data_IF_408814088113
#
_entry.id   IF_408814088113
#
_cell.length_a   1.000
_cell.length_b   1.000
_cell.length_c   1.000
_cell.angle_alpha   90.00
_cell.angle_beta   90.00
_cell.angle_gamma   90.00
#
_symmetry.space_group_name_H-M   'P 1'
#
loop_
_entity.id
_entity.type
_entity.pdbx_description
1 polymer ?
#
# COMPACT_ATOMS: atom_id res chain seq x y z
N UNK A 1 -9.53 -12.15 19.11
CA UNK A 1 -8.49 -12.87 18.79
C UNK A 1 -7.06 -13.14 19.22
N UNK A 2 -6.49 -14.01 19.71
CA UNK A 2 -5.11 -14.27 20.84
C UNK A 2 -4.03 -14.33 19.82
N UNK A 3 -2.71 -13.64 19.65
CA UNK A 3 -1.24 -13.71 19.31
C UNK A 3 -0.58 -14.01 20.30
N UNK A 4 0.98 -14.89 19.76
CA UNK A 4 2.20 -14.76 20.14
C UNK A 4 2.69 -13.76 19.61
N UNK A 5 3.08 -12.95 20.39
CA UNK A 5 3.70 -11.65 20.16
C UNK A 5 5.44 -11.80 20.65
N UNK A 6 5.60 -12.66 21.62
CA UNK A 6 7.24 -12.55 21.87
C UNK A 6 7.55 -14.17 22.41
N UNK A 7 8.50 -14.89 22.67
CA UNK A 7 8.68 -15.63 24.23
C UNK A 7 9.53 -15.36 24.74
N UNK A 8 9.60 -15.35 26.45
CA UNK A 8 10.45 -14.90 26.92
C UNK A 8 11.79 -15.88 27.56
N UNK A 9 12.92 -15.59 28.30
CA UNK A 9 14.11 -16.18 28.30
C UNK A 9 13.78 -17.62 28.95
N UNK A 10 12.79 -18.05 28.68
CA UNK A 10 12.48 -19.75 29.19
C UNK A 10 11.54 -20.46 28.11
N UNK A 11 11.59 -19.80 26.53
CA UNK A 11 10.61 -19.80 25.42
C UNK A 11 9.17 -19.94 26.23
N UNK A 12 8.33 -19.63 26.89
CA UNK A 12 7.62 -19.44 26.97
C UNK A 12 6.79 -18.80 26.12
N UNK A 13 5.58 -18.72 25.87
CA UNK A 13 4.83 -17.56 24.61
C UNK A 13 4.16 -16.69 25.44
N UNK A 14 4.49 -15.01 25.03
CA UNK A 14 3.36 -14.22 25.43
C UNK A 14 2.53 -13.74 24.75
N UNK A 15 1.14 -13.96 25.13
CA UNK A 15 0.30 -13.81 24.32
C UNK A 15 -0.75 -12.47 24.35
N UNK A 16 -1.11 -11.52 23.14
CA UNK A 16 -2.10 -10.42 23.03
C UNK A 16 -3.14 -10.85 22.59
N UNK A 17 -3.80 -10.54 23.52
CA UNK A 17 -5.68 -10.54 22.82
C UNK A 17 -6.03 -9.22 22.42
N UNK A 18 -6.88 -9.20 21.37
CA UNK A 18 -7.50 -7.67 21.08
C UNK A 18 -8.55 -7.50 22.02
N UNK A 19 -9.10 -8.03 23.00
CA UNK A 19 -9.59 -7.97 23.95
C UNK A 19 -9.60 -7.17 25.48
N UNK A 20 -7.89 -7.57 25.39
CA UNK A 20 -6.91 -6.75 26.40
C UNK A 20 -7.41 -8.17 27.76
N UNK A 21 -8.34 -8.58 27.91
CA UNK A 21 -8.60 -9.79 28.91
C UNK A 21 -8.52 -11.05 28.78
N UNK A 22 -7.77 -11.92 29.30
CA UNK A 22 -6.80 -13.14 29.08
C UNK A 22 -7.81 -14.34 28.45
N UNK A 23 -6.96 -14.77 27.60
CA UNK A 23 -7.26 -15.58 26.22
C UNK A 23 -7.52 -16.78 26.43
N UNK A 24 -8.52 -17.32 26.06
CA UNK A 24 -9.61 -18.64 26.49
C UNK A 24 -8.33 -19.66 26.16
N UNK A 25 -8.35 -20.91 26.66
CA UNK A 25 -7.56 -22.37 25.77
C UNK A 25 -7.59 -22.71 24.04
N UNK A 26 -8.88 -22.28 23.82
CA UNK A 26 -9.17 -22.57 22.35
C UNK A 26 -8.67 -21.25 21.73
N UNK A 27 -8.38 -19.71 21.99
CA UNK A 27 -7.48 -19.05 21.61
C UNK A 27 -6.21 -19.05 21.42
N UNK A 28 -6.11 -19.61 22.64
CA UNK A 28 -4.04 -19.52 22.96
C UNK A 28 -3.83 -21.54 21.71
N UNK A 29 -4.96 -21.95 21.93
CA UNK A 29 -4.46 -22.81 20.61
C UNK A 29 -4.58 -22.56 19.11
N UNK A 30 -5.26 -21.74 19.06
CA UNK A 30 -5.26 -20.78 17.85
C UNK A 30 -4.04 -20.00 17.40
N UNK A 31 -3.29 -19.39 18.60
CA UNK A 31 -2.55 -18.53 18.17
C UNK A 31 -1.01 -19.50 18.28
N UNK A 32 -0.89 -20.52 18.76
CA UNK A 32 0.11 -21.37 18.60
C UNK A 32 0.21 -21.94 17.25
N UNK A 33 -1.10 -22.17 16.63
CA UNK A 33 -1.26 -23.13 15.30
C UNK A 33 -0.70 -21.70 14.28
N UNK A 34 -1.19 -20.46 14.22
CA UNK A 34 -1.16 -19.75 13.23
C UNK A 34 0.68 -19.31 13.27
N UNK A 35 0.76 -19.26 14.97
CA UNK A 35 2.42 -18.89 15.05
C UNK A 35 3.06 -19.58 14.28
N UNK A 36 3.00 -21.13 14.54
CA UNK A 36 3.52 -22.35 13.95
C UNK A 36 3.71 -22.15 12.50
N UNK A 37 2.45 -21.98 11.78
CA UNK A 37 2.38 -21.48 10.59
C UNK A 37 3.60 -20.05 10.22
N UNK A 38 3.18 -19.33 10.97
CA UNK A 38 4.17 -18.19 10.36
C UNK A 38 5.95 -18.30 10.44
N UNK A 39 6.10 -19.20 11.50
CA UNK A 39 7.67 -19.80 11.94
C UNK A 39 7.88 -20.57 10.77
N UNK A 40 6.93 -22.03 10.55
CA UNK A 40 7.57 -22.06 9.48
C UNK A 40 8.14 -22.09 8.11
N UNK A 41 7.03 -21.19 7.88
CA UNK A 41 7.04 -20.59 6.53
C UNK A 41 8.17 -19.42 6.18
N UNK A 42 7.87 -18.57 7.16
CA UNK A 42 9.04 -17.34 6.98
C UNK A 42 10.32 -17.35 7.43
N UNK A 43 10.63 -18.87 8.37
CA UNK A 43 12.11 -19.86 8.13
C UNK A 43 12.81 -20.28 7.64
N UNK A 44 11.81 -20.97 6.82
CA UNK A 44 11.94 -21.69 5.26
C UNK A 44 12.67 -20.37 4.48
N UNK A 45 11.99 -19.49 3.93
CA UNK A 45 12.01 -18.37 3.33
C UNK A 45 13.13 -17.66 3.22
N UNK A 46 13.95 -17.60 4.75
CA UNK A 46 14.57 -16.52 5.22
C UNK A 46 16.07 -17.59 4.74
N UNK A 47 15.86 -19.08 4.64
CA UNK A 47 17.31 -20.15 5.01
C UNK A 47 17.01 -20.28 3.49
N UNK A 48 16.19 -20.17 2.35
CA UNK A 48 16.06 -19.95 0.98
C UNK A 48 17.07 -18.74 0.49
N UNK A 49 16.78 -17.78 1.38
CA UNK A 49 17.71 -16.36 0.66
C UNK A 49 18.78 -16.56 1.45
N UNK A 50 19.38 -17.12 2.08
CA UNK A 50 20.95 -17.27 2.87
C UNK A 50 21.41 -18.28 2.28
N UNK A 51 21.08 -19.70 1.36
CA UNK A 51 21.20 -20.63 0.25
C UNK A 51 21.52 -19.50 -0.60
N UNK A 52 20.98 -19.18 -1.03
CA UNK A 52 20.87 -18.05 -2.30
C UNK A 52 21.99 -17.20 -2.60
N UNK A 53 22.16 -16.89 -1.19
CA UNK A 53 23.50 -15.63 -1.08
C UNK A 53 22.97 -14.29 -1.44
N UNK A 54 21.72 -14.08 -1.30
CA UNK A 54 20.85 -13.08 -1.51
C UNK A 54 20.56 -12.57 0.03
N UNK A 55 21.02 -13.14 1.28
CA UNK A 55 21.48 -12.40 2.35
C UNK A 55 22.14 -11.23 2.59
N UNK A 56 23.55 -11.39 2.18
CA UNK A 56 24.47 -10.89 2.58
C UNK A 56 24.82 -9.26 2.62
N UNK A 57 23.80 -9.04 1.43
CA UNK A 57 23.39 -7.74 1.19
C UNK A 57 22.04 -7.56 0.59
N UNK A 58 21.19 -7.71 1.40
CA UNK A 58 19.87 -7.70 1.46
C UNK A 58 19.39 -5.94 1.24
N UNK A 59 19.81 -5.30 0.35
CA UNK A 59 19.23 -4.01 -0.19
C UNK A 59 17.95 -3.42 0.38
N UNK A 60 18.28 -2.86 1.45
CA UNK A 60 17.34 -2.51 2.29
C UNK A 60 16.40 -1.75 0.69
N UNK A 61 14.77 -1.88 0.91
CA UNK A 61 14.18 -1.82 -0.31
C UNK A 61 13.83 -2.24 -1.44
N UNK A 62 15.09 -3.66 -1.29
CA UNK A 62 14.12 -4.92 -2.52
C UNK A 62 12.65 -5.29 -2.31
N UNK A 63 12.12 -4.87 -3.28
CA UNK A 63 11.13 -5.08 -3.69
C UNK A 63 10.93 -6.03 -4.12
N UNK A 64 11.35 -7.17 -5.20
CA UNK A 64 11.42 -8.63 -5.33
C UNK A 64 11.39 -8.85 -3.72
N UNK A 65 11.94 -8.59 -2.96
CA UNK A 65 12.11 -9.56 -1.62
C UNK A 65 11.04 -8.93 -0.46
N UNK A 66 10.25 -7.60 -0.64
CA UNK A 66 9.18 -7.22 -0.06
C UNK A 66 8.39 -8.21 -0.23
N UNK A 67 7.94 -7.98 -1.74
CA UNK A 67 6.96 -8.68 -2.70
C UNK A 67 6.77 -10.38 -2.19
N UNK A 68 7.50 -11.20 -2.13
CA UNK A 68 8.00 -12.74 -1.87
C UNK A 68 7.68 -12.38 -0.19
N UNK A 69 8.15 -11.92 1.51
CA UNK A 69 7.57 -12.02 2.15
C UNK A 69 6.01 -11.44 2.36
N UNK A 70 5.37 -10.26 1.56
CA UNK A 70 4.13 -10.28 1.49
C UNK A 70 3.40 -11.51 1.07
N UNK A 71 3.66 -12.22 -0.33
CA UNK A 71 3.18 -13.31 -0.66
C UNK A 71 3.13 -14.49 0.14
N UNK A 72 4.07 -15.31 1.01
CA UNK A 72 4.28 -15.87 2.19
C UNK A 72 3.09 -15.26 3.50
N UNK A 73 2.77 -13.89 4.18
CA UNK A 73 1.66 -13.18 4.65
C UNK A 73 0.67 -13.43 4.06
N UNK A 74 0.53 -13.68 2.68
CA UNK A 74 -1.09 -13.30 2.48
C UNK A 74 -1.35 -14.69 2.10
N UNK A 75 -0.55 -16.21 2.06
CA UNK A 75 -0.67 -17.32 1.75
C UNK A 75 -1.25 -17.75 3.49
N UNK A 76 -0.23 -17.41 4.62
CA UNK A 76 -1.17 -17.88 5.75
C UNK A 76 -1.90 -17.03 6.28
N UNK A 77 -1.96 -15.75 5.93
CA UNK A 77 -3.34 -15.08 6.49
C UNK A 77 -4.41 -15.89 5.60
N UNK A 78 -4.72 -16.08 4.07
CA UNK A 78 -6.24 -16.36 3.69
C UNK A 78 -5.77 -17.61 3.70
N UNK A 79 -5.13 -18.39 4.01
CA UNK A 79 -5.72 -20.11 3.62
C UNK A 79 -5.71 -20.30 5.05
N UNK A 80 -5.11 -19.97 6.04
CA UNK A 80 -5.81 -20.55 7.49
C UNK A 80 -6.48 -19.94 7.65
N UNK A 81 -7.27 -19.20 7.69
CA UNK A 81 -8.56 -18.83 7.90
C UNK A 81 -8.98 -18.39 9.66
N UNK A 82 -7.42 -18.42 10.18
CA UNK A 82 -6.89 -18.27 12.03
C UNK A 82 -7.26 -16.65 12.32
N UNK A 83 -7.60 -16.11 11.72
CA UNK A 83 -7.17 -14.41 11.59
C UNK A 83 -8.41 -13.87 10.94
N UNK A 84 -9.18 -12.86 12.08
CA UNK A 84 -10.36 -11.86 11.56
C UNK A 84 -9.90 -10.82 10.87
N UNK A 85 -10.35 -10.47 9.61
CA UNK A 85 -9.64 -9.67 9.02
C UNK A 85 -9.38 -8.18 9.98
N UNK A 86 -10.30 -7.57 11.08
CA UNK A 86 -10.61 -6.99 11.77
C UNK A 86 -9.33 -6.90 12.36
N UNK A 87 -8.80 -7.86 12.91
CA UNK A 87 -7.92 -8.21 14.16
C UNK A 87 -6.59 -8.09 13.25
N UNK A 88 -6.48 -7.74 11.95
CA UNK A 88 -5.06 -7.60 10.93
C UNK A 88 -3.95 -7.21 11.52
N UNK A 89 -4.27 -6.22 13.28
CA UNK A 89 -3.06 -5.49 13.35
C UNK A 89 -2.38 -6.75 14.47
N UNK A 90 -2.83 -7.28 14.69
CA UNK A 90 -2.14 -8.76 16.02
C UNK A 90 -1.14 -9.37 15.04
N UNK A 91 -1.79 -9.97 14.13
CA UNK A 91 -0.99 -10.83 12.82
C UNK A 91 0.42 -10.54 12.14
N UNK A 92 0.46 -8.79 12.30
CA UNK A 92 1.82 -8.53 12.03
C UNK A 92 2.87 -8.39 13.32
N UNK A 93 2.32 -8.49 14.57
CA UNK A 93 2.92 -8.75 15.72
C UNK A 93 3.54 -9.63 15.93
N UNK A 94 2.69 -11.21 15.07
CA UNK A 94 3.30 -12.68 15.69
C UNK A 94 4.31 -12.76 14.64
N UNK A 95 3.79 -12.40 13.08
CA UNK A 95 4.98 -12.48 12.21
C UNK A 95 6.51 -11.48 12.21
N UNK A 96 6.17 -10.50 13.08
CA UNK A 96 7.41 -10.05 13.51
C UNK A 96 8.45 -11.16 14.00
N UNK A 97 7.88 -11.55 14.76
CA UNK A 97 9.38 -12.68 15.95
C UNK A 97 9.93 -13.33 14.67
N UNK A 98 9.80 -13.66 13.34
CA UNK A 98 10.50 -14.66 12.48
C UNK A 98 11.10 -13.92 11.69
N UNK A 99 10.18 -12.48 11.16
CA UNK A 99 11.29 -11.87 10.52
C UNK A 99 12.19 -11.41 10.02
N UNK A 100 13.51 -12.00 9.72
CA UNK A 100 14.75 -11.46 9.49
C UNK A 100 14.97 -9.81 9.61
N UNK A 101 15.95 -9.06 10.47
CA UNK A 101 16.58 -7.80 10.56
C UNK A 101 16.63 -7.33 9.14
N UNK A 102 17.30 -7.83 8.49
CA UNK A 102 17.19 -7.21 6.84
C UNK A 102 16.33 -7.51 6.07
N UNK A 103 15.10 -7.89 6.17
CA UNK A 103 13.78 -7.77 5.41
C UNK A 103 13.00 -6.79 6.39
N UNK A 104 13.26 -6.34 7.36
CA UNK A 104 12.92 -5.13 8.08
C UNK A 104 13.19 -3.80 7.82
N UNK A 105 11.85 -2.73 7.33
CA UNK A 105 12.24 -1.42 7.35
C UNK A 105 11.70 -0.32 8.74
N UNK A 106 11.90 0.39 9.06
CA UNK A 106 11.68 1.17 10.08
C UNK A 106 10.16 1.07 9.62
N UNK A 107 8.95 0.85 10.64
CA UNK A 107 8.19 1.21 11.27
C UNK A 107 7.66 2.90 10.84
N UNK A 108 6.86 3.46 10.45
CA UNK A 108 6.50 5.35 10.02
C UNK A 108 5.96 5.28 10.78
N UNK A 109 5.14 4.70 11.48
CA UNK A 109 3.74 5.06 12.92
C UNK A 109 3.30 4.12 12.85
N UNK A 110 2.09 4.27 14.08
CA UNK A 110 1.50 2.86 14.40
C UNK A 110 0.38 2.35 13.56
N UNK A 111 0.34 3.30 11.89
CA UNK A 111 -0.85 2.46 10.92
C UNK A 111 -0.03 2.17 9.74
N UNK A 112 1.17 2.92 9.79
CA UNK A 112 2.69 2.64 8.61
C UNK A 112 3.38 1.62 9.10
N UNK A 113 2.90 0.58 9.05
CA UNK A 113 4.04 -0.72 9.49
C UNK A 113 4.21 -1.54 8.03
N UNK A 114 5.63 -1.96 8.01
CA UNK A 114 6.44 -2.45 7.06
C UNK A 114 5.56 -3.62 6.37
N UNK A 115 5.48 -4.67 7.72
CA UNK A 115 5.23 -5.89 6.97
C UNK A 115 3.45 -5.58 6.38
N UNK A 116 2.75 -4.15 6.93
CA UNK A 116 1.56 -4.27 6.18
C UNK A 116 1.25 -3.82 4.83
N UNK A 117 2.68 -3.11 4.28
CA UNK A 117 3.18 -2.65 3.01
C UNK A 117 3.35 -3.91 2.00
N UNK A 118 4.37 -4.83 2.64
CA UNK A 118 4.54 -6.29 1.96
C UNK A 118 3.87 -6.74 1.70
N UNK A 119 2.17 -7.10 2.70
CA UNK A 119 1.19 -7.55 2.31
C UNK A 119 0.56 -7.25 1.45
N UNK A 120 0.27 -5.74 1.35
CA UNK A 120 -0.22 -5.00 0.06
C UNK A 120 0.10 -5.50 -0.92
N UNK A 121 1.65 -4.70 -1.19
CA UNK A 121 2.36 -5.25 -2.04
C UNK A 121 2.36 -6.70 -3.17
N UNK A 122 1.91 -7.63 -2.40
CA UNK A 122 1.99 -9.09 -2.74
C UNK A 122 0.66 -9.05 -3.50
N UNK A 123 -0.26 -8.25 -3.31
CA UNK A 123 -1.71 -8.26 -4.03
C UNK A 123 -1.19 -7.93 -5.45
N UNK A 124 -0.38 -7.43 -6.09
CA UNK A 124 -0.56 -6.73 -7.12
C UNK A 124 0.40 -8.25 -8.16
N UNK A 125 0.31 -7.98 -9.39
CA UNK A 125 1.32 -9.22 -9.85
C UNK A 125 2.45 -8.99 -9.73
N UNK A 126 3.52 -9.77 -9.49
CA UNK A 126 4.62 -10.12 -9.09
C UNK A 126 5.30 -9.07 -10.25
N UNK A 127 5.71 -9.29 -11.44
CA UNK A 127 5.88 -8.61 -12.55
C UNK A 127 6.05 -7.34 -12.41
N UNK A 128 4.67 -6.89 -12.15
CA UNK A 128 4.62 -5.65 -12.66
C UNK A 128 4.89 -4.33 -10.94
N UNK A 129 4.80 -5.68 -10.05
CA UNK A 129 4.91 -4.90 -8.47
C UNK A 129 6.46 -4.61 -8.72
N UNK A 130 7.34 -5.06 -9.46
CA UNK A 130 8.67 -5.04 -9.30
C UNK A 130 9.61 -3.72 -10.20
N UNK A 131 8.20 -3.52 -10.73
CA UNK A 131 8.94 -2.35 -12.05
C UNK A 131 8.85 -0.63 -10.92
N UNK A 132 8.12 -1.05 -10.07
CA UNK A 132 8.33 0.46 -9.26
C UNK A 132 8.97 -0.24 -7.91
N UNK A 133 10.04 1.17 -7.31
CA UNK A 133 11.30 1.06 -6.58
C UNK A 133 9.93 0.89 -4.96
N UNK A 134 11.03 0.86 -4.08
CA UNK A 134 10.31 0.52 -2.76
C UNK A 134 9.50 1.54 -2.01
N UNK A 135 10.54 3.22 -2.34
CA UNK A 135 9.87 4.20 -1.93
C UNK A 135 8.80 4.68 -2.73
N UNK A 136 8.59 4.51 -3.80
CA UNK A 136 7.17 4.55 -4.78
C UNK A 136 6.08 4.08 -4.38
N UNK A 137 6.19 2.71 -3.84
CA UNK A 137 4.78 1.82 -3.18
C UNK A 137 4.86 2.65 -1.76
N UNK A 138 5.78 3.10 -1.14
CA UNK A 138 5.35 3.41 0.42
C UNK A 138 4.74 4.92 -0.04
N UNK A 139 5.38 5.98 -0.79
CA UNK A 139 4.48 6.94 -1.12
C UNK A 139 3.10 7.02 -1.64
N UNK A 140 3.00 5.98 -2.54
CA UNK A 140 1.78 5.78 -2.66
C UNK A 140 0.61 4.91 -1.21
N UNK A 141 1.16 4.19 -0.62
CA UNK A 141 0.70 3.49 0.53
C UNK A 141 0.62 4.44 1.48
N UNK A 142 1.64 5.18 2.02
CA UNK A 142 1.27 6.29 2.94
C UNK A 142 0.17 7.86 2.68
N UNK A 143 -0.09 7.97 1.25
CA UNK A 143 -1.56 8.88 0.49
C UNK A 143 -2.46 8.68 1.12
N UNK A 144 -3.01 9.87 1.94
CA UNK A 144 -4.45 9.70 2.32
C UNK A 144 -5.72 9.29 1.46
N UNK A 145 -5.79 9.79 0.30
CA UNK A 145 -6.72 9.14 -0.84
C UNK A 145 -6.13 7.86 -1.55
N UNK A 146 -5.71 7.23 -0.78
CA UNK A 146 -4.61 6.38 -1.48
C UNK A 146 -4.86 5.01 -0.57
N UNK A 147 -4.61 5.31 1.14
CA UNK A 147 -3.88 4.41 2.40
C UNK A 147 -5.98 3.86 2.77
N UNK A 148 -5.08 2.22 2.63
CA UNK A 148 -6.62 1.49 3.32
C UNK A 148 -8.25 1.51 1.98
N UNK A 149 -7.77 2.45 1.08
CA UNK A 149 -8.85 2.27 -0.20
C UNK A 149 -8.54 0.72 -0.94
N UNK A 150 -9.20 -0.10 -0.75
CA UNK A 150 -9.54 -1.31 -1.40
C UNK A 150 -9.36 -0.87 -2.91
N UNK A 151 -10.59 0.02 -3.41
CA UNK A 151 -10.96 -0.13 -4.47
C UNK A 151 -9.71 0.79 -5.75
N UNK A 152 -8.74 1.80 -4.53
CA UNK A 152 -7.38 1.93 -5.48
C UNK A 152 -6.39 0.69 -5.90
N UNK A 153 -6.22 -0.45 -5.12
CA UNK A 153 -6.14 -1.34 -5.02
C UNK A 153 -6.69 -2.12 -6.96
N UNK A 154 -7.65 -1.97 -6.86
CA UNK A 154 -8.30 -2.71 -8.14
C UNK A 154 -7.58 -1.86 -9.12
N UNK A 155 -8.23 -0.86 -8.99
CA UNK A 155 -7.75 0.21 -10.41
C UNK A 155 -6.29 0.31 -10.49
N UNK A 156 -5.27 0.40 -9.91
CA UNK A 156 -3.93 0.64 -10.08
C UNK A 156 -3.18 -0.97 -10.66
N UNK A 157 -3.98 -2.59 -9.84
CA UNK A 157 -3.58 -3.27 -10.70
C UNK A 157 -3.95 -3.17 -12.30
N UNK A 158 -5.55 -2.90 -12.96
CA UNK A 158 -5.95 -2.47 -14.17
C UNK A 158 -5.14 -1.55 -14.80
N UNK A 159 -4.00 -0.38 -14.08
CA UNK A 159 -3.77 0.22 -14.55
C UNK A 159 -2.16 0.01 -14.77
N UNK A 160 -1.94 -0.77 -13.86
CA UNK A 160 -0.08 -1.06 -14.11
C UNK A 160 -0.08 -2.07 -15.22
N UNK A 161 -1.14 -2.97 -15.55
CA UNK A 161 -1.64 -3.89 -16.57
C UNK A 161 -1.59 -3.21 -18.24
N UNK A 162 -2.39 -1.77 -18.09
CA UNK A 162 -2.11 -1.70 -19.31
C UNK A 162 -1.57 -0.31 -19.49
N UNK A 163 -0.57 -0.03 -18.73
CA UNK A 163 0.75 1.37 -19.18
C UNK A 163 1.91 0.78 -17.98
N UNK A 164 1.96 -0.28 -18.06
CA UNK A 164 3.64 -0.68 -17.19
C UNK A 164 4.45 0.18 -16.70
N UNK A 165 4.60 0.86 -18.17
CA UNK A 165 5.99 1.95 -18.13
C UNK A 165 5.83 3.43 -17.97
N UNK A 166 4.46 3.60 -17.24
CA UNK A 166 3.93 4.68 -17.08
C UNK A 166 4.10 5.27 -14.98
N UNK A 167 4.78 4.21 -14.63
CA UNK A 167 5.03 4.42 -12.87
C UNK A 167 6.44 4.83 -12.49
N UNK A 168 6.97 6.00 -12.96
CA UNK A 168 8.42 6.55 -12.74
C UNK A 168 8.01 7.20 -11.31
N UNK A 169 8.92 7.44 -10.57
CA UNK A 169 9.16 8.30 -9.18
C UNK A 169 8.24 9.57 -9.32
N UNK A 170 8.50 10.08 -10.26
CA UNK A 170 7.68 11.31 -10.67
C UNK A 170 6.63 11.41 -11.23
N UNK A 171 6.09 10.25 -12.25
CA UNK A 171 4.60 10.42 -12.38
C UNK A 171 3.77 9.79 -11.01
N UNK A 172 3.94 8.65 -10.18
CA UNK A 172 3.30 8.23 -8.80
C UNK A 172 3.29 9.65 -7.92
N UNK A 173 4.29 10.44 -7.55
CA UNK A 173 4.34 12.02 -7.60
C UNK A 173 2.91 12.70 -7.65
N UNK A 174 3.16 12.95 -8.95
CA UNK A 174 2.16 13.52 -9.59
C UNK A 174 0.51 13.47 -9.48
N UNK A 175 0.55 11.62 -9.90
CA UNK A 175 -0.60 10.86 -9.61
C UNK A 175 -1.24 11.11 -8.05
N UNK A 176 -0.34 10.90 -7.39
CA UNK A 176 -1.18 11.72 -5.59
C UNK A 176 -1.41 12.15 -5.64
N UNK A 177 -0.18 13.54 -5.59
CA UNK A 177 -0.79 14.92 -5.53
C UNK A 177 -2.01 15.36 -5.94
N UNK A 178 -1.93 14.62 -6.94
CA UNK A 178 -3.45 15.03 -8.23
C UNK A 178 -4.75 14.68 -7.49
N UNK A 179 -4.27 13.32 -7.13
CA UNK A 179 -5.46 12.18 -6.42
C UNK A 179 -6.05 13.05 -4.95
N UNK A 180 -5.04 13.42 -4.16
CA UNK A 180 -5.53 13.66 -3.30
C UNK A 180 -6.03 15.31 -3.12
N UNK A 181 -5.55 16.00 -3.85
CA UNK A 181 -6.06 17.36 -4.04
C UNK A 181 -7.87 17.22 -4.90
N UNK A 182 -8.44 16.29 -5.34
CA UNK A 182 -9.63 15.74 -6.32
C UNK A 182 -10.06 15.16 -4.71
N UNK A 183 -9.63 14.24 -4.02
CA UNK A 183 -10.56 13.87 -3.03
C UNK A 183 -10.66 14.80 -1.89
N UNK A 184 -9.65 15.97 -1.74
CA UNK A 184 -9.82 16.86 -0.39
C UNK A 184 -9.98 15.61 0.81
N UNK A 185 -10.94 16.89 0.97
CA UNK A 185 -11.24 16.56 2.79
C UNK A 185 -13.16 15.22 2.63
N UNK A 186 -12.99 14.78 1.30
CA UNK A 186 -14.09 13.37 1.20
C UNK A 186 -13.88 12.14 2.09
N UNK A 187 -14.47 11.65 2.80
CA UNK A 187 -14.45 10.51 2.91
C UNK A 187 -14.69 9.34 1.62
N UNK A 188 -13.81 8.99 1.81
CA UNK A 188 -13.86 7.95 0.17
C UNK A 188 -14.82 6.89 -0.08
N UNK A 189 -16.08 6.89 1.31
CA UNK A 189 -16.77 5.49 1.62
C UNK A 189 -18.25 6.12 0.74
N UNK A 190 -18.11 8.20 1.00
CA UNK A 190 -19.17 8.15 0.51
C UNK A 190 -19.64 8.70 -1.18
N UNK A 191 -18.17 7.82 -1.90
CA UNK A 191 -18.01 7.57 -3.30
C UNK A 191 -18.64 6.63 -3.87
N UNK A 192 -19.26 6.29 -4.56
CA UNK A 192 -20.04 5.05 -5.53
C UNK A 192 -18.15 4.43 -6.05
N UNK A 193 -18.41 3.09 -6.61
CA UNK A 193 -17.36 3.13 -7.15
C UNK A 193 -16.72 3.30 -7.95
N UNK A 194 -17.53 3.83 -8.91
CA UNK A 194 -17.48 4.38 -10.39
C UNK A 194 -16.67 6.09 -10.15
N UNK A 195 -17.54 6.70 -9.33
CA UNK A 195 -17.41 7.92 -8.43
C UNK A 195 -16.00 8.17 -8.00
N UNK A 196 -15.41 7.13 -7.37
CA UNK A 196 -13.45 7.19 -6.99
C UNK A 196 -13.15 6.51 -8.03
N UNK A 197 -12.91 6.04 -9.40
CA UNK A 197 -12.36 5.59 -10.28
C UNK A 197 -12.59 6.61 -10.54
N UNK A 198 -13.13 7.54 -11.31
CA UNK A 198 -13.14 8.89 -12.07
C UNK A 198 -12.62 9.92 -11.53
N UNK A 199 -12.16 10.18 -10.46
CA UNK A 199 -11.01 10.72 -9.19
C UNK A 199 -9.82 9.99 -9.54
N UNK A 200 -9.99 8.66 -9.67
CA UNK A 200 -8.33 8.45 -9.52
C UNK A 200 -7.83 8.78 -11.61
N UNK A 201 -8.52 8.00 -12.21
CA UNK A 201 -8.59 8.48 -13.58
C UNK A 201 -8.22 9.78 -14.51
N UNK A 202 -8.99 10.54 -13.56
CA UNK A 202 -8.39 12.18 -14.10
C UNK A 202 -6.88 12.52 -13.30
N UNK A 203 -6.96 12.23 -11.91
CA UNK A 203 -5.70 12.43 -11.53
C UNK A 203 -4.41 11.57 -12.46
N UNK A 204 -5.01 10.80 -13.06
CA UNK A 204 -4.03 10.13 -13.77
C UNK A 204 -3.77 11.02 -14.99
N UNK A 205 -4.67 11.37 -15.91
CA UNK A 205 -4.99 12.05 -16.88
C UNK A 205 -3.99 13.66 -16.29
N UNK A 206 -3.88 13.90 -15.53
CA UNK A 206 -3.82 15.47 -15.02
C UNK A 206 -1.86 15.12 -15.17
N UNK A 207 -1.76 13.51 -14.64
CA UNK A 207 -0.05 13.46 -14.21
C UNK A 207 0.04 13.76 -16.05
N UNK A 208 -0.50 12.72 -16.67
CA UNK A 208 0.13 12.80 -18.07
C UNK A 208 -0.11 14.66 -18.44
N UNK A 209 -0.72 15.24 -18.73
CA UNK A 209 -0.65 16.24 -19.01
C UNK A 209 0.39 17.63 -18.37
N UNK A 210 0.52 17.03 -16.75
CA UNK A 210 1.55 17.67 -16.33
C UNK A 210 3.18 17.11 -16.16
N UNK A 211 3.19 15.69 -16.80
CA UNK A 211 4.52 15.20 -16.84
C UNK A 211 5.88 16.47 -17.37
N UNK A 212 5.57 17.10 -18.65
CA UNK A 212 6.46 18.03 -19.44
C UNK A 212 6.82 19.19 -18.68
N UNK A 213 6.28 20.03 -17.28
CA UNK A 213 5.89 20.96 -16.77
C UNK A 213 6.36 20.79 -15.50
N UNK A 214 6.51 19.44 -15.27
CA UNK A 214 6.79 18.76 -14.13
C UNK A 214 8.53 18.42 -14.33
N UNK A 215 8.87 18.62 -15.58
CA UNK A 215 10.49 18.03 -15.83
C UNK A 215 10.97 19.63 -15.36
N UNK A 216 10.40 20.72 -15.54
CA UNK A 216 11.50 21.93 -15.28
C UNK A 216 11.00 22.68 -14.16
N UNK A 217 10.20 22.37 -13.55
CA UNK A 217 9.83 23.17 -11.85
C UNK A 217 10.22 22.15 -10.95
N UNK A 218 10.42 22.68 -10.05
CA UNK A 218 10.29 21.93 -8.27
C UNK A 218 9.08 21.32 -7.83
N UNK A 219 8.80 20.23 -7.16
CA UNK A 219 7.30 19.64 -6.91
C UNK A 219 6.31 20.64 -6.22
N UNK A 220 7.01 21.59 -5.15
CA UNK A 220 6.49 22.37 -4.65
C UNK A 220 5.63 23.31 -5.82
N UNK A 221 5.98 23.93 -6.50
CA UNK A 221 5.67 24.84 -7.58
C UNK A 221 4.39 23.80 -8.44
N UNK A 222 4.87 22.41 -8.82
CA UNK A 222 4.01 21.71 -9.85
C UNK A 222 2.77 21.75 -8.41
N UNK A 223 3.21 21.06 -6.83
CA UNK A 223 1.65 21.02 -6.41
C UNK A 223 1.09 22.03 -5.99
N UNK A 224 1.22 23.51 -6.16
CA UNK A 224 0.48 24.80 -5.91
C UNK A 224 -0.19 25.00 -7.32
N UNK A 225 0.24 24.40 -8.23
CA UNK A 225 -0.32 24.45 -9.65
C UNK A 225 -1.16 23.49 -9.72
N UNK A 226 -1.21 22.15 -9.62
CA UNK A 226 -2.14 21.74 -9.39
C UNK A 226 -3.28 22.29 -8.47
N UNK A 227 -2.60 22.61 -7.25
CA UNK A 227 -4.31 22.54 -6.26
C UNK A 227 -4.86 23.84 -6.88
N UNK A 228 -4.03 24.95 -7.32
CA UNK A 228 -4.93 25.95 -7.65
C UNK A 228 -6.06 25.98 -9.16
N UNK A 229 -5.67 24.95 -10.17
CA UNK A 229 -6.03 24.36 -11.32
C UNK A 229 -7.33 24.16 -11.34
N UNK A 230 -7.39 22.86 -10.22
CA UNK A 230 -8.22 21.71 -9.65
C UNK A 230 -9.49 22.96 -8.80
N UNK A 231 -8.70 23.77 -7.88
CA UNK A 231 -9.75 24.51 -7.42
C UNK A 231 -10.61 25.39 -8.49
N UNK A 232 -9.73 26.08 -9.14
CA UNK A 232 -9.89 26.65 -10.34
C UNK A 232 -11.80 25.86 -11.09
N UNK A 233 -11.30 24.99 -10.99
CA UNK A 233 -12.33 23.63 -12.19
C UNK A 233 -13.33 23.00 -11.33
N UNK A 234 -13.26 23.33 -9.83
CA UNK A 234 -13.97 22.15 -8.81
C UNK A 234 -15.38 22.19 -9.44
N UNK A 235 -16.50 23.18 -9.90
CA UNK A 235 -18.05 22.61 -10.56
C UNK A 235 -17.58 22.10 -11.94
N UNK A 236 -16.47 21.69 -12.71
CA UNK A 236 -16.17 21.10 -13.52
C UNK A 236 -15.62 19.41 -13.05
N UNK A 237 -15.16 19.34 -11.98
CA UNK A 237 -14.94 18.39 -10.95
C UNK A 237 -16.03 17.77 -10.36
N UNK A 238 -16.81 18.13 -10.08
CA UNK A 238 -18.49 17.89 -9.79
C UNK A 238 -18.98 17.22 -11.21
N UNK A 239 -18.89 17.14 -12.15
CA UNK A 239 -19.79 16.84 -13.38
C UNK A 239 -18.66 15.58 -13.57
N UNK A 240 -17.28 15.56 -13.44
CA UNK A 240 -16.72 14.43 -13.65
C UNK A 240 -17.02 13.22 -12.96
N UNK A 241 -17.07 13.39 -11.66
CA UNK A 241 -17.23 12.91 -10.63
C UNK A 241 -18.89 12.13 -10.62
N UNK A 242 -19.95 13.05 -11.08
CA UNK A 242 -21.17 12.56 -11.51
C UNK A 242 -21.25 11.87 -12.92
N UNK A 243 -20.34 11.80 -13.47
CA UNK A 243 -20.14 10.92 -14.67
C UNK A 243 -20.60 12.41 -16.07
N UNK A 244 -21.14 12.85 -15.61
CA UNK A 244 -21.90 13.76 -17.06
C UNK A 244 -20.52 15.03 -17.51
N UNK A 245 -19.35 14.99 -17.28
CA UNK A 245 -18.31 14.92 -18.26
C UNK A 245 -17.05 14.61 -18.27
N UNK A 246 -16.24 14.48 -18.83
CA UNK A 246 -15.19 13.44 -19.47
C UNK A 246 -13.83 13.89 -18.10
N UNK A 247 -13.58 12.74 -17.87
CA UNK A 247 -11.71 13.22 -17.25
C UNK A 247 -10.91 13.88 -17.97
N UNK A 248 -10.99 13.50 -19.05
CA UNK A 248 -9.76 14.42 -20.27
C UNK A 248 -10.25 15.68 -20.40
N UNK A 249 -11.55 15.99 -20.39
CA UNK A 249 -11.82 17.30 -20.76
C UNK A 249 -11.64 18.48 -19.32
N UNK A 250 -11.52 17.50 -18.18
CA UNK A 250 -11.18 18.17 -17.14
C UNK A 250 -9.63 18.25 -16.81
N UNK A 251 -8.63 17.56 -16.88
CA UNK A 251 -7.64 17.27 -17.37
C UNK A 251 -6.88 18.47 -18.34
N UNK A 252 -7.33 18.46 -19.29
CA UNK A 252 -7.01 19.81 -20.14
C UNK A 252 -7.48 21.08 -19.55
N UNK A 253 -8.48 21.16 -18.77
CA UNK A 253 -8.97 22.58 -18.03
C UNK A 253 -7.83 22.95 -17.51
N UNK A 254 -7.37 21.69 -16.49
CA UNK A 254 -6.86 22.09 -15.15
C UNK A 254 -5.57 22.16 -15.88
N UNK A 255 -5.21 22.08 -17.26
CA UNK A 255 -3.72 22.18 -17.76
C UNK A 255 -3.11 23.35 -18.28
N UNK A 256 -5.03 24.34 -18.60
CA UNK A 256 -4.54 25.36 -19.01
C UNK A 256 -3.84 26.25 -18.14
N UNK A 257 -4.56 26.04 -17.01
CA UNK A 257 -4.22 27.01 -15.89
C UNK A 257 -2.73 27.01 -15.60
N UNK A 258 -1.90 26.20 -15.45
CA UNK A 258 -0.65 26.13 -15.81
C UNK A 258 0.28 27.32 -17.07
N UNK A 259 1.03 28.61 -16.78
CA UNK A 259 1.42 29.51 -17.19
C UNK A 259 2.77 28.49 -18.24
#
# INVERSE_FOLDING_TARGET
MTVIVKYDENGKPQYRSAKGIGSTEDERLRARRLDSLLKKNITNFAQQLARAKRSSKVAKGDVDLYWDLGDILQKVFNESGLIDPSEKHLYWLNARIYVPDELMAKDRGPHRLHLAYCFRLAGFPKNEAVKMKWGEWVYLFDSPGVNRELRFDRWLKEKMASEPEKFSRKDVRIFVQSANQLLGDKDTKDLTDEQLRRCYDAAWLIKEKFQEVANKVSNNIVKDMLRSGIKKNYTVLGDVIDGTKSASEFAKLVAKEIP
#
